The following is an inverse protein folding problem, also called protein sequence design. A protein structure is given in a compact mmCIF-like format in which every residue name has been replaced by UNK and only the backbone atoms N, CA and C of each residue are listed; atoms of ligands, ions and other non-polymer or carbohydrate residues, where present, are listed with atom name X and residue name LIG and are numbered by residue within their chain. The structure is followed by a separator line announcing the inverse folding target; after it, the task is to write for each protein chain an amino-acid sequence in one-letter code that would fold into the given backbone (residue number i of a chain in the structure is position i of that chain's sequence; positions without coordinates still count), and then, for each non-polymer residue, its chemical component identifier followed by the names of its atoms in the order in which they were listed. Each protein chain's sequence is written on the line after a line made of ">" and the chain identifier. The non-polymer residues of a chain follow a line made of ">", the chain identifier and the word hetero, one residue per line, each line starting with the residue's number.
data_IF_269399965703
#
_entry.id   IF_269399965703
#
_cell.length_a   1.000
_cell.length_b   1.000
_cell.length_c   1.000
_cell.angle_alpha   90.00
_cell.angle_beta   90.00
_cell.angle_gamma   90.00
#
_symmetry.space_group_name_H-M   'P 1'
#
loop_
_entity.id
_entity.type
_entity.pdbx_description
1 polymer ?
#
# COMPACT_ATOMS: atom_id res chain seq x y z
N UNK A 1 -12.46 -6.59 -17.15
CA UNK A 1 -11.14 -5.50 -17.50
C UNK A 1 -9.89 -6.45 -17.43
N UNK A 2 -9.78 -7.06 -16.27
CA UNK A 2 -8.48 -7.70 -15.99
C UNK A 2 -8.84 -8.84 -15.09
N UNK A 3 -7.86 -10.07 -15.78
CA UNK A 3 -8.20 -11.22 -15.01
C UNK A 3 -6.11 -11.48 -14.63
N UNK A 4 -6.03 -12.18 -13.17
CA UNK A 4 -5.68 -12.34 -12.54
C UNK A 4 -4.98 -13.74 -12.08
N UNK A 5 -4.37 -14.08 -12.53
CA UNK A 5 -3.83 -15.83 -12.36
C UNK A 5 -3.45 -15.98 -11.02
N UNK A 6 -4.56 -16.13 -9.90
CA UNK A 6 -3.62 -15.98 -8.45
C UNK A 6 -3.07 -17.55 -7.94
N UNK A 7 -1.85 -17.83 -7.11
CA UNK A 7 -1.15 -18.92 -6.63
C UNK A 7 -1.95 -19.16 -5.76
N UNK A 8 -2.13 -20.36 -5.82
CA UNK A 8 -2.12 -21.13 -4.31
C UNK A 8 -1.41 -20.64 -3.29
N UNK A 9 -1.82 -21.05 -1.85
CA UNK A 9 -1.08 -20.82 -1.06
C UNK A 9 0.07 -22.19 -0.85
N UNK A 10 0.27 -23.08 -1.69
CA UNK A 10 0.89 -23.81 -2.03
C UNK A 10 2.04 -23.59 -2.70
N UNK A 11 2.33 -23.10 -3.32
CA UNK A 11 2.67 -22.43 -4.53
C UNK A 11 4.07 -21.33 -3.90
N UNK A 12 4.25 -21.07 -2.78
CA UNK A 12 5.01 -19.85 -1.87
C UNK A 12 6.26 -21.12 -1.67
N UNK A 13 7.31 -20.90 -2.17
CA UNK A 13 8.17 -21.52 -1.40
C UNK A 13 9.05 -20.71 -0.36
N UNK A 14 8.57 -21.00 0.74
CA UNK A 14 9.33 -20.52 2.50
C UNK A 14 8.12 -19.58 3.25
N UNK A 15 7.99 -20.02 4.28
CA UNK A 15 6.89 -19.02 5.20
C UNK A 15 6.83 -17.77 5.27
N UNK A 16 8.53 -17.12 5.09
CA UNK A 16 8.91 -15.66 5.14
C UNK A 16 7.96 -15.08 3.84
N UNK A 17 7.76 -15.60 2.66
CA UNK A 17 7.54 -14.96 1.82
C UNK A 17 5.96 -15.35 1.55
N UNK A 18 5.49 -16.28 1.99
CA UNK A 18 3.77 -16.09 2.73
C UNK A 18 3.35 -14.98 3.32
N UNK A 19 4.54 -14.77 4.55
CA UNK A 19 3.77 -13.89 5.34
C UNK A 19 4.09 -12.34 4.59
N UNK A 20 5.45 -12.14 3.91
CA UNK A 20 5.34 -10.98 2.96
C UNK A 20 4.04 -11.01 1.77
N UNK A 21 3.72 -11.96 0.92
CA UNK A 21 2.58 -11.39 0.22
C UNK A 21 1.43 -11.31 0.89
N UNK A 22 1.23 -11.97 2.38
CA UNK A 22 -0.32 -11.67 2.82
C UNK A 22 -0.13 -10.12 3.48
N UNK A 23 0.86 -9.73 3.90
CA UNK A 23 0.94 -8.34 4.25
C UNK A 23 0.44 -7.33 2.79
N UNK A 24 0.89 -7.76 1.67
CA UNK A 24 0.93 -7.04 0.60
C UNK A 24 -0.60 -6.92 0.27
N UNK A 25 -1.19 -8.24 0.32
CA UNK A 25 -2.17 -8.45 -0.46
C UNK A 25 -3.12 -7.66 0.76
N UNK A 26 -3.14 -7.60 1.67
CA UNK A 26 -3.54 -6.99 2.81
C UNK A 26 -3.89 -5.64 3.05
N UNK A 27 -2.58 -5.17 2.84
CA UNK A 27 -2.45 -3.54 2.57
C UNK A 27 -2.90 -2.73 0.87
N UNK A 28 -2.68 -3.70 0.28
CA UNK A 28 -3.82 -3.11 -1.17
C UNK A 28 -5.31 -3.86 -1.10
N UNK A 29 -5.58 -4.53 -0.16
CA UNK A 29 -7.09 -4.77 -0.39
C UNK A 29 -7.58 -3.67 0.99
N UNK A 30 -6.57 -3.08 2.09
CA UNK A 30 -7.34 -1.75 2.49
C UNK A 30 -7.23 -0.62 1.91
N UNK A 31 -6.10 -0.18 0.76
CA UNK A 31 -5.87 0.70 -0.07
C UNK A 31 -6.79 0.88 -1.04
N UNK A 32 -7.42 -0.33 -1.94
CA UNK A 32 -8.54 -0.44 -2.88
C UNK A 32 -9.85 -0.06 -2.06
N UNK A 33 -10.12 -1.32 -0.93
CA UNK A 33 -11.14 -0.98 -0.61
C UNK A 33 -11.76 -2.47 -1.52
N UNK A 34 -10.98 -3.33 -1.97
CA UNK A 34 -11.72 -4.32 -2.91
C UNK A 34 -10.40 -5.52 -2.34
N UNK A 35 -11.14 -6.85 -2.47
CA UNK A 35 -10.01 -8.20 -2.00
C UNK A 35 -9.16 -8.58 -3.32
N UNK A 36 -8.53 -8.24 -2.81
CA UNK A 36 -6.91 -8.47 -3.18
C UNK A 36 -6.73 -10.31 -3.63
N UNK A 37 -6.30 -11.48 -4.16
CA UNK A 37 -5.78 -12.13 -3.87
C UNK A 37 -4.23 -12.53 -3.68
N UNK A 38 -3.75 -12.31 -5.19
CA UNK A 38 -2.20 -11.96 -5.20
C UNK A 38 -1.98 -11.13 -5.85
N UNK A 39 -1.39 -10.12 -5.19
CA UNK A 39 -0.81 -8.69 -6.04
C UNK A 39 0.35 -8.86 -6.70
N UNK A 40 1.03 -9.81 -6.42
CA UNK A 40 2.28 -10.29 -7.10
C UNK A 40 2.90 -11.15 -8.23
N UNK A 41 1.52 -11.70 -8.88
CA UNK A 41 1.45 -12.52 -9.81
C UNK A 41 1.36 -11.92 -10.86
N UNK A 42 2.56 -12.49 -11.89
CA UNK A 42 3.07 -11.78 -13.29
C UNK A 42 1.73 -12.49 -14.47
N UNK A 43 1.07 -13.30 -13.89
CA UNK A 43 0.22 -14.17 -14.79
C UNK A 43 -1.01 -13.63 -14.88
N UNK A 44 -1.05 -12.30 -15.83
CA UNK A 44 -2.29 -11.32 -16.19
C UNK A 44 -2.47 -10.98 -17.86
N UNK A 45 -4.16 -10.86 -17.38
CA UNK A 45 -4.57 -10.60 -19.13
C UNK A 45 -5.34 -9.71 -18.43
N UNK A 46 -5.02 -8.06 -19.98
CA UNK A 46 -6.06 -6.86 -19.56
C UNK A 46 -6.68 -6.60 -20.61
N UNK A 47 -7.06 -5.69 -20.60
CA UNK A 47 -7.84 -4.79 -21.94
C UNK A 47 -6.56 -3.48 -22.49
N UNK A 48 -5.82 -4.05 -23.25
CA UNK A 48 -5.19 -2.78 -23.98
C UNK A 48 -5.40 -0.89 -23.94
N UNK A 49 -6.39 -0.96 -23.86
CA UNK A 49 -7.01 0.28 -24.11
C UNK A 49 -7.16 1.04 -22.89
N UNK A 50 -7.48 0.48 -22.05
CA UNK A 50 -7.44 0.57 -20.19
C UNK A 50 -5.80 0.65 -19.57
N UNK A 51 -5.11 -0.47 -19.95
CA UNK A 51 -3.65 -0.26 -19.78
C UNK A 51 -3.36 0.61 -20.73
N UNK A 52 -2.80 1.34 -21.44
CA UNK A 52 -2.71 2.24 -22.07
C UNK A 52 -2.91 3.49 -21.59
N UNK A 53 -3.49 3.63 -20.56
CA UNK A 53 -4.14 5.06 -19.81
C UNK A 53 -2.82 5.33 -18.41
N UNK A 54 -2.50 3.86 -18.11
CA UNK A 54 -1.75 4.08 -16.71
C UNK A 54 -0.48 3.42 -16.96
N UNK A 55 0.15 4.02 -18.25
CA UNK A 55 1.68 3.40 -18.82
C UNK A 55 2.39 4.66 -18.11
N UNK A 56 1.73 5.84 -17.91
CA UNK A 56 3.05 6.74 -17.49
C UNK A 56 3.15 6.60 -15.62
N UNK A 57 2.22 5.55 -14.86
CA UNK A 57 2.02 5.27 -13.49
C UNK A 57 3.31 4.21 -13.19
N UNK A 58 3.01 3.21 -14.53
CA UNK A 58 3.89 2.18 -14.32
C UNK A 58 5.53 2.39 -14.03
N UNK A 59 6.02 1.67 -13.00
CA UNK A 59 7.73 1.71 -12.70
C UNK A 59 8.35 0.72 -13.67
N UNK A 60 9.40 1.05 -13.83
CA UNK A 60 10.37 0.28 -15.15
C UNK A 60 10.78 -1.15 -14.44
N UNK A 61 10.36 -1.49 -12.96
CA UNK A 61 10.90 -2.59 -12.19
C UNK A 61 9.66 -3.46 -11.45
N UNK A 62 10.30 -3.89 -10.91
CA UNK A 62 9.65 -5.21 -10.32
C UNK A 62 7.76 -4.90 -9.49
N UNK A 63 7.72 -3.48 -9.57
CA UNK A 63 6.40 -3.41 -8.97
C UNK A 63 5.47 -3.05 -9.99
N UNK A 64 5.77 -3.43 -11.06
CA UNK A 64 4.56 -3.37 -12.52
C UNK A 64 3.38 -3.82 -11.79
N UNK A 65 3.63 -5.29 -11.86
CA UNK A 65 2.42 -6.03 -11.67
C UNK A 65 1.06 -5.72 -10.44
N UNK A 66 2.11 -5.15 -9.10
CA UNK A 66 1.40 -4.23 -8.31
C UNK A 66 0.80 -2.97 -8.93
N UNK A 67 1.30 -1.97 -9.57
CA UNK A 67 1.12 -0.79 -9.44
C UNK A 67 -0.40 -0.71 -10.38
N UNK A 68 -0.70 -1.77 -11.65
CA UNK A 68 -1.62 -1.66 -12.42
C UNK A 68 -2.33 -2.38 -12.24
N UNK A 69 -2.12 -3.56 -10.83
CA UNK A 69 -3.67 -3.89 -10.52
C UNK A 69 -4.51 -2.70 -9.42
N UNK A 70 -3.78 -2.08 -8.61
CA UNK A 70 -4.09 -1.08 -8.22
C UNK A 70 -4.51 0.27 -8.99
N UNK A 71 -4.32 0.78 -10.22
CA UNK A 71 -4.68 1.10 -10.90
C UNK A 71 -6.13 0.96 -11.53
N UNK A 72 -6.15 -0.64 -12.01
CA UNK A 72 -7.55 -0.93 -12.71
C UNK A 72 -8.53 -0.96 -11.59
N UNK A 73 -8.35 -1.21 -9.94
CA UNK A 73 -8.79 -1.21 -9.29
C UNK A 73 -9.34 -0.06 -8.78
N UNK A 74 -8.68 0.92 -8.29
CA UNK A 74 -8.73 2.47 -8.56
C UNK A 74 -9.96 3.41 -9.38
N UNK A 75 -9.83 3.00 -10.66
CA UNK A 75 -10.34 3.44 -11.66
C UNK A 75 -11.87 2.46 -11.56
N UNK A 76 -12.08 2.03 -11.08
CA UNK A 76 -13.41 1.66 -11.05
C UNK A 76 -13.40 0.13 -11.77
N UNK A 77 -12.10 0.03 -12.89
CA UNK A 77 -12.56 -1.45 -13.43
C UNK A 77 -12.49 -2.82 -12.61
N UNK A 78 -13.35 -3.48 -13.62
CA UNK A 78 -13.10 -5.16 -12.49
C UNK A 78 -11.66 -6.04 -12.82
N UNK A 79 -11.63 -6.47 -11.56
CA UNK A 79 -10.38 -7.39 -11.57
C UNK A 79 -10.88 -8.74 -11.22
N UNK A 80 -10.81 -9.98 -12.08
CA UNK A 80 -11.07 -11.23 -11.87
C UNK A 80 -10.17 -11.85 -11.35
N UNK A 81 -9.74 -12.62 -10.15
CA UNK A 81 -8.90 -13.39 -9.64
C UNK A 81 -9.20 -14.98 -10.40
N UNK A 82 -8.11 -15.50 -10.73
CA UNK A 82 -8.49 -17.20 -11.25
C UNK A 82 -7.67 -18.01 -10.25
N UNK A 83 -7.82 -19.38 -9.58
CA UNK A 83 -6.60 -20.10 -9.43
C UNK A 83 -5.92 -20.33 -10.35
N UNK A 84 -4.22 -20.72 -10.13
CA UNK A 84 -3.81 -21.39 -10.86
C UNK A 84 -2.30 -22.26 -10.17
N UNK A 85 -2.50 -22.88 -10.49
CA UNK A 85 -1.26 -24.14 -10.22
C UNK A 85 -0.10 -23.52 -10.68
N UNK A 86 1.14 -22.73 -10.23
CA UNK A 86 1.91 -22.82 -10.71
C UNK A 86 3.42 -23.57 -10.24
N UNK A 87 3.46 -23.72 -11.58
CA UNK A 87 4.84 -25.35 -11.54
C UNK A 87 5.94 -24.92 -10.32
N UNK A 88 6.12 -25.76 -10.12
CA UNK A 88 7.60 -25.33 -9.27
C UNK A 88 8.89 -24.72 -9.77
N UNK A 89 9.64 -23.51 -9.72
CA UNK A 89 10.40 -23.50 -10.40
C UNK A 89 11.98 -24.10 -10.76
N UNK A 90 12.11 -25.04 -12.33
CA UNK A 90 13.47 -26.13 -12.43
C UNK A 90 14.65 -25.01 -12.42
N UNK A 91 14.60 -24.30 -12.25
CA UNK A 91 16.25 -23.65 -12.24
C UNK A 91 16.09 -22.12 -11.44
N UNK A 92 17.41 -21.84 -11.22
CA UNK A 92 17.61 -20.27 -10.94
C UNK A 92 17.37 -19.66 -9.47
N UNK A 93 18.64 -19.31 -8.95
CA UNK A 93 18.71 -18.92 -7.13
C UNK A 93 17.86 -17.50 -7.21
N UNK A 94 16.96 -17.51 -6.08
CA UNK A 94 15.56 -16.40 -6.34
C UNK A 94 16.83 -15.21 -5.39
N UNK A 95 16.60 -14.18 -6.58
CA UNK A 95 17.67 -13.16 -6.47
C UNK A 95 17.36 -11.95 -4.96
N UNK A 96 16.24 -12.93 -3.98
CA UNK A 96 15.72 -12.19 -3.06
C UNK A 96 16.47 -12.42 -2.28
N UNK A 97 17.32 -11.15 -1.46
CA UNK A 97 17.67 -11.27 -0.34
C UNK A 97 16.96 -11.07 1.38
N UNK A 98 16.88 -11.66 1.87
CA UNK A 98 15.57 -11.64 3.15
C UNK A 98 16.08 -9.50 3.88
N UNK A 99 17.40 -9.64 4.08
CA UNK A 99 17.59 -8.85 4.89
C UNK A 99 17.69 -7.24 4.14
N UNK A 100 18.24 -7.08 2.91
CA UNK A 100 17.86 -5.94 2.33
C UNK A 100 16.87 -5.73 1.59
N UNK A 101 15.95 -6.67 1.42
CA UNK A 101 14.71 -6.75 0.54
C UNK A 101 13.75 -6.38 2.12
N UNK A 102 13.84 -6.26 2.84
CA UNK A 102 13.35 -5.61 3.81
C UNK A 102 13.11 -4.11 3.86
N UNK A 103 13.76 -3.51 3.82
CA UNK A 103 13.49 -2.24 3.61
C UNK A 103 13.19 -1.53 2.37
N UNK A 104 13.80 -2.41 0.99
CA UNK A 104 12.72 -2.06 -0.38
C UNK A 104 11.59 -2.76 -0.40
N UNK A 105 10.77 -3.45 0.47
CA UNK A 105 9.42 -3.83 0.72
C UNK A 105 8.79 -2.95 1.14
N UNK A 106 9.24 -2.42 2.65
CA UNK A 106 8.64 -1.48 2.90
C UNK A 106 8.56 -0.08 2.32
N UNK A 107 9.43 0.52 1.17
CA UNK A 107 9.66 1.30 0.48
C UNK A 107 8.56 1.44 -0.82
N UNK A 108 8.48 -0.11 -0.84
CA UNK A 108 7.46 -0.14 -2.28
C UNK A 108 6.42 -0.24 -1.75
N UNK A 109 5.73 -0.71 -0.60
CA UNK A 109 4.79 -0.82 0.46
C UNK A 109 4.03 0.71 0.35
N UNK A 110 4.96 1.92 0.63
CA UNK A 110 4.99 3.24 1.39
C UNK A 110 4.95 3.94 -0.03
N UNK A 111 5.61 3.72 -1.28
CA UNK A 111 5.51 4.41 -2.63
C UNK A 111 3.65 3.68 -3.48
N UNK A 112 3.23 3.03 -2.96
CA UNK A 112 1.94 1.95 -3.32
C UNK A 112 0.87 2.83 -2.77
N UNK A 113 1.25 3.18 -1.39
CA UNK A 113 0.33 3.67 -0.64
C UNK A 113 0.28 5.03 -0.85
N UNK A 114 1.38 5.81 -1.20
CA UNK A 114 1.36 7.32 -1.21
C UNK A 114 0.77 7.51 -2.66
N UNK A 115 1.02 6.65 -3.48
CA UNK A 115 0.64 6.89 -5.18
C UNK A 115 -1.03 6.63 -5.00
N UNK A 116 -1.91 6.29 -4.05
CA UNK A 116 -2.84 5.38 -4.67
C UNK A 116 -4.41 5.67 -2.95
N UNK A 117 -3.58 5.97 -1.79
CA UNK A 117 -4.64 6.34 -0.98
C UNK A 117 -3.44 6.79 0.37
N UNK A 118 -2.70 7.94 0.71
CA UNK A 118 -1.95 8.63 1.29
C UNK A 118 -2.49 8.99 2.89
N UNK A 119 -3.83 9.19 2.54
CA UNK A 119 -4.65 9.92 3.72
C UNK A 119 -4.88 8.39 4.55
N UNK A 120 -5.58 7.30 3.78
CA UNK A 120 -5.40 6.05 4.72
C UNK A 120 -4.45 5.41 5.60
N UNK A 121 -3.21 5.98 5.62
CA UNK A 121 -2.22 5.58 6.66
C UNK A 121 -1.91 6.96 7.42
N UNK A 122 -1.55 8.34 6.41
CA UNK A 122 -1.70 9.43 7.78
C UNK A 122 -2.55 9.62 8.76
N UNK A 123 -3.90 9.48 8.43
CA UNK A 123 -4.83 9.44 9.39
C UNK A 123 -4.97 8.75 10.53
N UNK A 124 -4.67 7.28 10.60
CA UNK A 124 -4.62 6.44 11.60
C UNK A 124 -3.11 6.80 12.62
N UNK A 125 -2.21 7.51 11.83
CA UNK A 125 -1.14 7.96 12.21
C UNK A 125 -1.34 9.10 13.64
N UNK A 126 -1.66 10.04 12.82
CA UNK A 126 -2.20 11.62 13.59
C UNK A 126 -3.56 10.86 14.63
N UNK A 127 -4.09 10.27 14.69
CA UNK A 127 -5.22 9.76 15.41
C UNK A 127 -4.60 9.08 16.58
N UNK A 128 -3.53 8.59 16.44
CA UNK A 128 -2.90 7.69 17.36
C UNK A 128 -1.87 8.57 18.23
N UNK A 129 -1.32 9.12 17.70
CA UNK A 129 -0.73 10.64 18.14
C UNK A 129 -1.58 11.96 18.93
N UNK A 130 -2.55 11.50 18.27
CA UNK A 130 -3.92 12.38 19.07
C UNK A 130 -3.75 11.86 20.23
N UNK A 131 -4.65 10.81 20.42
CA UNK A 131 -4.59 9.82 21.47
C UNK A 131 -3.48 9.99 22.64
N UNK A 132 -2.16 9.63 22.20
CA UNK A 132 -1.07 9.35 22.61
C UNK A 132 -1.10 10.70 23.62
N UNK A 133 -1.23 11.84 23.10
CA UNK A 133 -1.60 13.58 23.40
C UNK A 133 -2.41 13.25 24.79
N UNK A 134 -3.58 13.22 24.30
CA UNK A 134 -4.62 13.02 25.28
C UNK A 134 -4.15 12.28 26.44
N UNK A 135 -4.22 10.83 26.42
CA UNK A 135 -3.28 10.11 27.62
C UNK A 135 -2.50 10.78 28.27
N UNK A 136 -1.64 10.88 27.71
CA UNK A 136 -0.22 11.86 28.41
C UNK A 136 -0.76 13.20 29.30
N UNK A 137 -1.89 14.27 28.50
CA UNK A 137 -1.80 15.08 28.96
C UNK A 137 -3.14 14.90 30.13
N UNK A 138 -4.12 14.23 30.13
CA UNK A 138 -4.69 13.60 31.22
C UNK A 138 -3.80 12.84 32.68
N UNK A 139 -3.15 12.58 32.36
CA UNK A 139 -1.96 11.83 33.28
C UNK A 139 -0.82 12.68 33.95
N UNK A 140 -0.35 13.62 32.98
CA UNK A 140 0.17 14.99 33.76
C UNK A 140 -0.55 16.36 34.23
N UNK A 141 -1.74 16.06 33.82
CA UNK A 141 -2.71 17.22 34.39
C UNK A 141 -3.55 16.36 35.84
N UNK A 142 -3.81 15.02 35.83
CA UNK A 142 -4.31 14.31 37.54
C UNK A 142 -3.18 14.54 38.06
N UNK A 143 -1.70 14.10 37.79
CA UNK A 143 -0.74 14.23 38.70
C UNK A 143 0.33 15.94 39.40
N UNK A 144 0.21 16.78 38.22
CA UNK A 144 0.68 17.77 38.07
C UNK A 144 0.12 18.76 37.99
N UNK A 145 -1.01 19.39 37.42
CA UNK A 145 -2.08 20.09 37.08
C UNK A 145 -1.16 20.77 35.72
N UNK A 146 -0.51 20.69 35.23
CA UNK A 146 0.70 21.18 34.56
C UNK A 146 0.24 20.65 33.13
N UNK A 147 0.02 21.29 32.30
CA UNK A 147 0.18 21.43 30.78
C UNK A 147 1.64 21.42 30.09
N UNK A 148 1.95 20.23 29.78
CA UNK A 148 3.81 20.05 29.52
C UNK A 148 4.05 20.25 27.55
N UNK A 149 5.47 20.61 27.57
CA UNK A 149 5.46 20.84 26.16
C UNK A 149 5.38 19.51 25.20
N UNK A 150 5.35 18.33 26.09
CA UNK A 150 5.45 17.45 25.70
C UNK A 150 3.81 16.56 25.07
N UNK A 151 2.81 17.40 25.73
CA UNK A 151 1.94 17.17 25.83
C UNK A 151 1.17 17.85 24.08
N UNK A 152 1.91 19.37 23.64
CA UNK A 152 2.08 20.23 23.14
C UNK A 152 2.26 19.75 21.89
N UNK A 153 3.49 19.04 21.78
CA UNK A 153 4.55 18.50 20.83
C UNK A 153 3.53 17.15 20.32
N UNK A 154 2.93 16.74 20.97
CA UNK A 154 2.02 14.90 20.34
C UNK A 154 0.57 15.90 19.51
N UNK A 155 0.07 16.93 20.47
CA UNK A 155 -0.96 17.79 19.63
C UNK A 155 -0.91 18.40 18.92
N UNK A 156 0.56 19.00 18.05
CA UNK A 156 0.94 19.69 17.14
C UNK A 156 1.66 18.93 15.88
N UNK A 157 2.04 17.33 16.52
CA UNK A 157 2.63 17.03 15.57
C UNK A 157 1.68 16.06 15.00
N UNK A 158 0.34 15.66 15.91
CA UNK A 158 -0.49 15.03 15.42
C UNK A 158 -1.23 15.48 13.94
N UNK A 159 -1.46 17.36 13.86
CA UNK A 159 -2.59 17.67 13.02
C UNK A 159 -1.69 18.27 11.94
N UNK A 160 -0.32 18.31 12.41
CA UNK A 160 1.02 18.45 10.66
C UNK A 160 0.89 17.44 10.33
N UNK A 161 0.83 15.93 10.77
CA UNK A 161 0.51 14.75 10.39
C UNK A 161 -0.79 14.19 9.22
N UNK A 162 -1.71 14.99 9.89
CA UNK A 162 -3.30 15.07 9.19
C UNK A 162 -2.62 15.96 7.91
N UNK A 163 -2.43 16.71 8.01
CA UNK A 163 -2.43 17.92 7.09
C UNK A 163 -1.27 17.66 5.95
N UNK A 164 -0.39 16.97 6.26
CA UNK A 164 0.58 15.93 5.72
C UNK A 164 -0.05 15.37 4.65
N UNK A 165 -1.01 14.43 5.40
CA UNK A 165 -2.07 13.51 4.71
C UNK A 165 -3.04 13.73 3.67
N UNK A 166 -3.64 15.00 4.09
CA UNK A 166 -4.55 15.83 3.17
C UNK A 166 -3.68 16.09 1.93
N UNK A 167 -2.57 16.80 2.24
CA UNK A 167 -2.08 17.39 1.17
C UNK A 167 -1.16 15.97 0.31
N UNK A 168 -1.00 14.94 0.50
CA UNK A 168 -0.79 13.98 0.15
C UNK A 168 -1.95 13.25 -0.82
N UNK A 169 -2.64 13.17 -0.45
CA UNK A 169 -4.03 12.84 -1.10
C UNK A 169 -4.39 12.96 -1.87
N UNK A 170 -4.49 14.96 -2.19
CA UNK A 170 -4.71 15.80 -3.15
C UNK A 170 -3.86 15.51 -4.43
N UNK A 171 -2.65 15.84 -4.03
CA UNK A 171 -1.35 15.39 -5.10
C UNK A 171 -1.54 13.89 -5.72
N UNK A 172 -2.06 12.85 -5.03
CA UNK A 172 -2.34 11.42 -5.39
C UNK A 172 -3.22 11.77 -6.28
N UNK A 173 -4.69 12.23 -6.21
CA UNK A 173 -5.58 12.51 -6.68
C UNK A 173 -5.41 13.37 -8.35
N UNK A 174 -5.01 14.29 -8.29
CA UNK A 174 -4.40 15.00 -9.05
C UNK A 174 -3.16 14.39 -10.64
N UNK A 175 -2.22 13.47 -9.88
CA UNK A 175 -1.83 12.33 -10.46
C UNK A 175 -2.82 11.37 -11.17
N UNK A 176 -3.53 11.03 -10.94
CA UNK A 176 -4.58 9.87 -11.34
C UNK A 176 -5.15 10.62 -12.16
N UNK A 177 -6.29 11.65 -12.32
CA UNK A 177 -6.70 12.33 -13.10
C UNK A 177 -6.32 12.80 -14.12
N UNK A 178 -5.33 13.00 -14.06
CA UNK A 178 -4.05 13.53 -15.49
C UNK A 178 -3.75 12.42 -16.09
N UNK A 179 -3.69 11.22 -15.81
CA UNK A 179 -3.27 9.97 -16.35
C UNK A 179 -4.62 9.52 -16.92
N UNK A 180 -6.13 9.77 -16.33
CA UNK A 180 -7.04 9.47 -17.01
C UNK A 180 -7.41 9.96 -18.59
N UNK A 181 -7.08 11.66 -18.46
CA UNK A 181 -7.54 12.48 -19.81
C UNK A 181 -6.12 12.21 -20.90
N UNK A 182 -4.98 11.12 -20.58
CA UNK A 182 -3.75 11.51 -21.54
C UNK A 182 -4.56 9.89 -22.13
#
# INVERSE_FOLDING_TARGET
>A
DMVVGARGPESHAGWHRRLANGIYDFLASYVTGQQVEDLTSGFRAMRRDVARRFISLLPNRYSYPTTITLCFMRAGFSVKYIRIKAAERQGGKSGIRLISDGTEFLLIISKICMLFSPLKIFLPVSFYLLLMGIGYYGYTFLTAHRFTNMSMLLFTTSVIVLMMGLIAEQIAQMRFERSEDG
#
